data_IF_741257951526
#
_entry.id   IF_741257951526
#
_cell.length_a   1.000
_cell.length_b   1.000
_cell.length_c   1.000
_cell.angle_alpha   90.00
_cell.angle_beta   90.00
_cell.angle_gamma   90.00
#
_symmetry.space_group_name_H-M   'P 1'
#
loop_
_entity.id
_entity.type
_entity.pdbx_description
1 polymer ?
#
# COMPACT_ATOMS: atom_id res chain seq x y z
N UNK A 1 -9.84 -1.86 -0.21
CA UNK A 1 -9.80 -3.22 0.77
C UNK A 1 -8.94 -3.77 0.17
N UNK A 2 -8.62 -4.42 -1.18
CA UNK A 2 -8.56 -5.88 -1.11
C UNK A 2 -6.86 -6.41 -0.71
N UNK A 3 -5.92 -5.43 -0.74
CA UNK A 3 -4.75 -5.70 -0.09
C UNK A 3 -4.79 -6.04 1.22
N UNK A 4 -5.69 -5.46 2.18
CA UNK A 4 -5.83 -5.66 3.94
C UNK A 4 -6.71 -6.74 3.73
N UNK A 5 -7.27 -7.29 2.74
CA UNK A 5 -8.03 -8.87 2.50
C UNK A 5 -7.46 -9.65 2.32
N UNK A 6 -6.10 -9.44 1.74
CA UNK A 6 -5.34 -10.57 1.23
C UNK A 6 -5.45 -10.80 -0.46
N UNK A 7 -6.66 -10.21 -1.12
CA UNK A 7 -6.59 -10.64 -2.39
C UNK A 7 -5.90 -10.62 -3.18
N UNK A 8 -4.97 -9.81 -2.91
CA UNK A 8 -3.80 -8.74 -4.19
C UNK A 8 -2.99 -8.58 -3.28
N UNK A 9 -2.23 -8.33 -3.80
CA UNK A 9 -1.04 -7.65 -3.33
C UNK A 9 -0.54 -6.23 -3.49
N UNK A 10 0.75 -5.43 -2.86
CA UNK A 10 0.57 -4.02 -3.33
C UNK A 10 0.88 -3.52 -4.37
N UNK A 11 1.71 -4.39 -5.37
CA UNK A 11 2.39 -3.92 -6.49
C UNK A 11 0.75 -4.22 -7.48
N UNK A 12 -0.27 -4.88 -7.33
CA UNK A 12 -1.32 -5.05 -8.17
C UNK A 12 -2.59 -4.34 -8.02
N UNK A 13 -2.46 -3.55 -6.75
CA UNK A 13 -3.13 -2.02 -6.58
C UNK A 13 -2.87 -1.42 -7.43
N UNK A 14 -3.79 -0.70 -8.42
CA UNK A 14 -3.63 0.50 -9.49
C UNK A 14 -3.25 1.84 -8.67
N UNK A 15 -2.92 1.46 -7.20
CA UNK A 15 -2.68 3.06 -6.66
C UNK A 15 -1.82 2.83 -6.27
N UNK A 16 -1.34 1.94 -5.82
CA UNK A 16 0.02 1.95 -5.24
C UNK A 16 1.74 2.35 -6.25
N UNK A 17 2.33 2.92 -5.61
CA UNK A 17 3.62 4.21 -6.26
C UNK A 17 3.31 4.86 -7.28
N UNK A 18 1.72 4.94 -7.35
CA UNK A 18 1.18 6.03 -8.58
C UNK A 18 0.76 7.33 -7.75
N UNK A 19 -0.48 6.71 -7.17
CA UNK A 19 -1.56 8.25 -6.64
C UNK A 19 -1.66 7.89 -5.08
N UNK A 20 -1.05 6.11 -4.58
CA UNK A 20 -1.14 5.74 -3.17
C UNK A 20 0.55 5.57 -3.08
N UNK A 21 1.22 7.15 -2.12
CA UNK A 21 2.85 7.11 -1.47
C UNK A 21 2.49 7.07 0.13
N UNK A 22 3.74 6.95 0.66
CA UNK A 22 3.99 7.71 1.60
C UNK A 22 3.52 9.03 2.26
N UNK A 23 3.77 9.91 1.01
CA UNK A 23 3.48 11.54 1.34
C UNK A 23 2.31 11.41 1.21
N UNK A 24 1.55 10.59 -0.14
CA UNK A 24 -0.31 10.87 -0.27
C UNK A 24 -0.59 9.74 0.00
N UNK A 25 -0.91 9.43 1.12
CA UNK A 25 -1.63 7.71 1.60
C UNK A 25 -3.08 7.68 1.23
N UNK A 26 -3.38 6.57 -0.01
CA UNK A 26 -4.79 6.37 0.28
C UNK A 26 -5.43 5.90 1.28
N UNK A 27 -5.09 5.07 1.81
CA UNK A 27 -5.79 3.98 3.16
C UNK A 27 -4.98 3.45 3.69
N UNK A 28 -5.53 3.15 5.01
CA UNK A 28 -4.57 2.82 6.07
C UNK A 28 -3.56 1.69 5.83
N UNK A 29 -3.60 0.68 4.56
CA UNK A 29 -2.30 -0.13 4.56
C UNK A 29 -1.06 0.90 4.00
N UNK A 30 -1.12 1.97 3.90
CA UNK A 30 0.07 2.86 3.48
C UNK A 30 0.25 3.99 4.70
N UNK A 31 -0.79 4.31 4.97
CA UNK A 31 -0.42 5.30 6.29
C UNK A 31 0.04 4.40 7.50
N UNK A 32 0.08 3.40 7.71
CA UNK A 32 0.45 2.90 8.58
C UNK A 32 2.17 2.48 8.62
N UNK A 33 3.05 2.49 9.33
CA UNK A 33 4.45 1.96 8.84
C UNK A 33 4.38 0.52 9.34
N UNK A 34 3.69 -0.14 9.89
CA UNK A 34 3.22 -1.26 9.55
C UNK A 34 2.21 -2.12 8.73
N UNK A 35 1.71 -1.04 7.65
CA UNK A 35 0.77 -1.37 6.68
C UNK A 35 1.82 -2.28 5.68
N UNK A 36 0.88 -3.12 4.95
CA UNK A 36 0.97 -3.89 4.04
C UNK A 36 1.64 -2.59 2.64
N UNK A 37 1.02 -1.99 2.64
CA UNK A 37 1.60 -0.92 1.45
C UNK A 37 2.90 -0.52 2.09
N UNK A 38 3.01 0.40 3.04
CA UNK A 38 3.95 0.99 3.38
C UNK A 38 5.38 0.47 3.50
N UNK A 39 5.27 -1.37 4.15
CA UNK A 39 6.04 -2.39 4.09
C UNK A 39 6.62 -2.62 2.82
N UNK A 40 6.01 -2.99 1.54
CA UNK A 40 6.39 -2.64 0.25
C UNK A 40 6.88 -1.78 -0.39
N UNK A 41 6.54 -0.70 0.10
CA UNK A 41 7.10 0.39 -0.80
C UNK A 41 8.46 0.68 -0.47
N UNK A 42 8.98 0.66 1.21
CA UNK A 42 9.55 0.21 1.81
C UNK A 42 11.17 -0.61 1.31
N UNK A 43 10.78 -1.90 1.38
CA UNK A 43 11.22 -2.67 0.93
C UNK A 43 11.26 -3.53 0.11
N UNK A 44 11.09 -3.70 -1.00
CA UNK A 44 10.20 -3.84 -2.58
C UNK A 44 10.40 -2.96 -3.33
#
# INVERSE_FOLDING_TARGET
GEVLRGVIIPPECPLFREACTPENPQGACMVSTEGTCAAYYKYN
#
